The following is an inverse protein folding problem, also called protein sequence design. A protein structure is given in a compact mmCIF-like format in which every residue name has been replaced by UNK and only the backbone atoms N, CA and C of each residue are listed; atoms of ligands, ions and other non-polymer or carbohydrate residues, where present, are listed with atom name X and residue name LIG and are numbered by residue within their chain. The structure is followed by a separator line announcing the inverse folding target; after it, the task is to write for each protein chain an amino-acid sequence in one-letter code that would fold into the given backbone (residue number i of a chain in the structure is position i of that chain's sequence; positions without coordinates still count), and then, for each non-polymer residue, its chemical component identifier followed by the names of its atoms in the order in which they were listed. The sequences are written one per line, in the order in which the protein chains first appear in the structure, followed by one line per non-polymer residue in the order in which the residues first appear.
data_IF_096015309689
#
_entry.id   IF_096015309689
#
_cell.length_a   1.000
_cell.length_b   1.000
_cell.length_c   1.000
_cell.angle_alpha   90.00
_cell.angle_beta   90.00
_cell.angle_gamma   90.00
#
_symmetry.space_group_name_H-M   'P 1'
#
loop_
_entity.id
_entity.type
_entity.pdbx_description
1 polymer ?
#
# COMPACT_ATOMS: atom_id res chain seq x y z
N UNK A 1 -21.65 7.56 -8.65
CA UNK A 1 -20.54 8.59 -8.79
C UNK A 1 -19.34 8.66 -7.65
N UNK A 2 -20.13 8.07 -6.53
CA UNK A 2 -18.99 8.20 -5.60
C UNK A 2 -17.58 7.09 -5.70
N UNK A 3 -17.96 6.03 -6.70
CA UNK A 3 -17.09 4.98 -6.41
C UNK A 3 -16.24 5.51 -7.85
N UNK A 4 -16.46 5.93 -8.67
CA UNK A 4 -15.14 6.52 -9.90
C UNK A 4 -14.36 7.76 -8.87
N UNK A 5 -15.12 8.89 -8.19
CA UNK A 5 -14.36 9.58 -7.41
C UNK A 5 -13.25 8.78 -6.81
N UNK A 6 -13.79 7.65 -5.58
CA UNK A 6 -12.29 7.25 -5.29
C UNK A 6 -11.54 6.28 -5.87
N UNK A 7 -12.09 5.81 -7.25
CA UNK A 7 -11.15 5.68 -7.68
C UNK A 7 -9.83 5.92 -8.48
N UNK A 8 -10.60 7.58 -8.78
CA UNK A 8 -9.75 8.41 -9.54
C UNK A 8 -8.88 8.93 -8.15
N UNK A 9 -9.18 9.20 -7.00
CA UNK A 9 -8.32 9.31 -5.92
C UNK A 9 -7.02 8.43 -5.56
N UNK A 10 -7.75 7.15 -5.73
CA UNK A 10 -6.62 5.83 -5.24
C UNK A 10 -5.37 5.92 -6.59
N UNK A 11 -6.06 6.74 -7.66
CA UNK A 11 -5.46 6.27 -9.13
C UNK A 11 -3.69 7.11 -9.11
N UNK A 12 -4.42 8.23 -8.30
CA UNK A 12 -4.05 9.70 -8.43
C UNK A 12 -2.67 9.41 -7.23
N UNK A 13 -3.13 8.50 -6.19
CA UNK A 13 -2.18 8.59 -5.11
C UNK A 13 -1.24 7.14 -5.46
N UNK A 14 -1.40 6.42 -6.11
CA UNK A 14 -0.36 5.30 -6.59
C UNK A 14 0.26 5.76 -7.84
N UNK A 15 -0.02 7.19 -8.38
CA UNK A 15 0.83 7.75 -9.28
C UNK A 15 1.67 8.48 -8.49
N UNK A 16 1.19 9.39 -7.90
CA UNK A 16 2.00 9.94 -6.93
C UNK A 16 3.50 9.09 -6.09
N UNK A 17 2.98 8.00 -5.59
CA UNK A 17 3.71 7.30 -5.24
C UNK A 17 4.64 6.65 -5.97
N UNK A 18 4.46 6.47 -7.03
CA UNK A 18 5.25 5.55 -8.04
C UNK A 18 6.73 5.80 -8.22
N UNK A 19 7.46 6.44 -7.59
CA UNK A 19 8.84 6.80 -7.27
C UNK A 19 9.35 6.05 -6.18
N UNK A 20 8.55 6.23 -4.88
CA UNK A 20 8.88 5.68 -3.72
C UNK A 20 9.33 4.19 -3.75
N UNK A 21 10.17 4.04 -3.51
CA UNK A 21 10.60 2.70 -2.98
C UNK A 21 9.97 1.57 -2.34
N UNK A 22 10.06 0.33 -2.42
CA UNK A 22 9.37 -0.48 -1.85
C UNK A 22 7.92 0.32 -1.37
N UNK A 23 7.15 0.99 -2.40
CA UNK A 23 5.45 1.33 -2.39
C UNK A 23 4.76 0.38 -3.18
N UNK A 24 4.11 -0.30 -2.43
CA UNK A 24 2.30 -0.95 -2.95
C UNK A 24 1.23 -0.58 -3.07
N UNK A 25 1.11 -0.36 -4.44
CA UNK A 25 -0.31 -0.21 -5.10
C UNK A 25 -1.35 -0.33 -4.14
N UNK A 26 -1.97 0.22 -3.97
CA UNK A 26 -3.38 -0.03 -3.81
C UNK A 26 -4.96 -0.59 -4.91
N UNK A 27 -5.12 -1.46 -4.70
CA UNK A 27 -5.96 -1.85 -5.85
C UNK A 27 -7.46 -1.91 -5.40
N UNK A 28 -8.27 -1.58 -6.19
CA UNK A 28 -9.96 -1.73 -5.89
C UNK A 28 -10.59 -2.77 -6.37
N UNK A 29 -11.61 -3.39 -5.34
CA UNK A 29 -12.23 -4.45 -5.53
C UNK A 29 -13.63 -4.00 -5.36
N UNK A 30 -14.49 -4.38 -6.19
CA UNK A 30 -15.89 -4.42 -6.33
C UNK A 30 -16.59 -5.48 -5.81
N UNK A 31 -17.03 -5.33 -4.56
CA UNK A 31 -17.48 -6.74 -4.20
C UNK A 31 -19.15 -6.60 -4.10
N UNK A 32 -20.38 -6.95 -5.29
CA UNK A 32 -21.56 -6.98 -5.09
C UNK A 32 -21.45 -7.56 -3.26
N UNK A 33 -21.88 -6.91 -2.31
CA UNK A 33 -22.60 -7.79 -0.71
C UNK A 33 -23.59 -8.26 -1.25
N UNK A 34 -23.66 -9.96 -1.12
CA UNK A 34 -24.51 -10.40 -1.19
C UNK A 34 -25.43 -10.38 0.02
N UNK A 35 -26.52 -9.73 0.20
CA UNK A 35 -27.26 -9.78 1.91
C UNK A 35 -27.15 -11.64 1.94
N UNK A 36 -25.68 -11.45 2.75
CA UNK A 36 -26.14 -12.96 4.31
C UNK A 36 -26.76 -12.68 5.15
N UNK A 37 -27.25 -11.48 4.94
CA UNK A 37 -27.77 -11.27 6.52
C UNK A 37 -29.50 -11.65 6.23
N UNK A 38 -30.28 -12.22 5.26
CA UNK A 38 -31.16 -12.75 5.46
C UNK A 38 -31.68 -14.17 5.73
N UNK A 39 -30.41 -14.63 6.70
CA UNK A 39 -31.21 -15.95 7.42
C UNK A 39 -31.18 -16.30 8.55
N UNK A 40 -31.38 -14.72 9.30
CA UNK A 40 -32.15 -14.47 10.72
C UNK A 40 -33.49 -13.43 10.42
N UNK A 41 -34.80 -14.69 10.14
CA UNK A 41 -35.62 -13.91 10.47
C UNK A 41 -36.52 -13.16 10.40
N UNK A 42 -36.22 -11.96 8.85
CA UNK A 42 -36.86 -11.19 8.18
C UNK A 42 -37.91 -11.26 7.86
N UNK A 43 -39.00 -11.03 7.76
CA UNK A 43 -40.31 -11.41 7.08
C UNK A 43 -40.34 -11.06 5.13
N UNK A 44 -40.60 -11.85 4.33
CA UNK A 44 -40.88 -12.07 3.30
C UNK A 44 -40.68 -10.42 2.54
N UNK A 45 -41.76 -9.38 3.34
CA UNK A 45 -41.97 -7.79 2.65
C UNK A 45 -40.55 -7.06 3.47
N UNK A 46 -40.07 -7.05 4.61
CA UNK A 46 -38.65 -6.34 4.50
C UNK A 46 -37.48 -6.78 3.51
N UNK A 47 -37.83 -7.82 3.06
CA UNK A 47 -36.75 -8.46 1.84
C UNK A 47 -36.96 -7.70 0.70
N UNK A 48 -37.94 -7.09 0.68
CA UNK A 48 -38.54 -6.06 -1.42
C UNK A 48 -38.30 -4.98 -0.92
N UNK A 49 -37.89 -4.32 0.51
CA UNK A 49 -37.00 -2.83 0.75
C UNK A 49 -35.12 -2.75 0.79
N UNK A 50 -35.12 -4.21 0.61
CA UNK A 50 -33.31 -4.31 0.81
C UNK A 50 -32.41 -4.99 -0.59
N UNK A 51 -33.24 -4.62 -1.14
CA UNK A 51 -32.76 -5.42 -3.12
C UNK A 51 -31.85 -4.50 -3.44
N UNK A 52 -31.61 -3.09 -2.91
CA UNK A 52 -30.48 -2.03 -3.41
C UNK A 52 -28.96 -2.34 -2.11
N UNK A 53 -28.76 -3.54 -2.83
CA UNK A 53 -27.35 -4.07 -2.71
C UNK A 53 -26.21 -2.65 -3.20
N UNK A 54 -25.56 -1.90 -2.43
CA UNK A 54 -24.90 -1.09 -2.63
C UNK A 54 -23.43 -1.58 -2.88
N UNK A 55 -22.81 -1.36 -3.79
CA UNK A 55 -20.91 -1.65 -4.25
C UNK A 55 -20.31 -1.49 -2.81
N UNK A 56 -19.76 -2.25 -1.92
CA UNK A 56 -18.82 -2.20 -0.97
C UNK A 56 -17.62 -2.52 -2.17
N UNK A 57 -16.98 -0.81 -1.66
CA UNK A 57 -15.82 -0.55 -2.04
C UNK A 57 -14.66 -1.08 -1.39
N UNK A 58 -13.93 -1.99 -2.07
CA UNK A 58 -12.57 -2.49 -0.91
C UNK A 58 -11.21 -2.15 -1.39
N UNK A 59 -10.50 -1.11 -0.88
CA UNK A 59 -8.99 -0.69 -1.28
C UNK A 59 -8.34 -1.77 -0.42
N UNK A 60 -7.88 -2.84 -1.16
CA UNK A 60 -6.50 -3.13 -0.46
C UNK A 60 -5.22 -3.62 -1.14
N UNK A 61 -4.57 -3.19 -0.26
CA UNK A 61 -2.85 -2.96 -0.67
C UNK A 61 -2.12 -4.73 -1.25
N UNK A 62 -1.81 -4.15 -2.59
CA UNK A 62 -0.99 -4.96 -3.77
C UNK A 62 -0.42 -5.32 -2.72
N UNK A 63 0.50 -6.71 -2.05
CA UNK A 63 1.57 -6.91 -1.05
C UNK A 63 2.93 -7.31 -3.17
N UNK A 64 2.45 -7.45 -3.91
CA UNK A 64 3.65 -8.28 -4.88
C UNK A 64 4.66 -7.83 -4.85
N UNK A 65 5.81 -8.18 -4.82
CA UNK A 65 7.68 -7.92 -5.32
C UNK A 65 7.37 -7.08 -6.33
N UNK A 66 8.02 -5.18 -6.49
CA UNK A 66 7.96 -4.45 -7.77
C UNK A 66 9.66 -4.94 -8.26
N UNK A 67 10.08 -4.45 -9.50
CA UNK A 67 11.21 -4.52 -9.52
C UNK A 67 12.40 -4.19 -8.69
N UNK A 68 13.43 -4.92 -8.69
CA UNK A 68 14.79 -4.52 -8.35
C UNK A 68 16.03 -3.42 -9.40
N UNK A 69 16.07 -2.84 -8.52
CA UNK A 69 17.14 -1.76 -9.66
C UNK A 69 18.55 -1.76 -8.35
N UNK A 70 19.73 -1.89 -9.23
CA UNK A 70 21.08 -1.24 -8.61
C UNK A 70 20.96 0.10 -8.43
N UNK A 71 21.79 0.71 -7.23
CA UNK A 71 21.77 1.85 -6.62
C UNK A 71 23.81 2.04 -6.10
N UNK A 72 23.65 1.05 -6.64
CA UNK A 72 25.61 1.33 -5.63
C UNK A 72 25.54 1.90 -4.77
N UNK A 73 24.52 1.74 -3.88
CA UNK A 73 24.70 2.74 -2.50
C UNK A 73 25.01 1.94 -1.17
N UNK A 74 26.07 1.70 -0.36
CA UNK A 74 25.87 0.65 0.70
C UNK A 74 25.08 0.23 1.53
N UNK A 75 24.26 1.67 1.49
CA UNK A 75 23.17 1.55 2.59
C UNK A 75 21.76 1.22 2.19
N UNK A 76 21.66 0.65 0.90
CA UNK A 76 20.61 0.37 0.40
C UNK A 76 19.95 -0.63 0.32
N UNK A 77 19.30 -1.11 0.62
CA UNK A 77 18.96 -2.55 0.64
C UNK A 77 17.57 -2.85 0.03
N UNK A 78 17.56 -4.08 -0.98
CA UNK A 78 16.07 -4.53 -1.18
C UNK A 78 16.01 -5.75 -0.42
N UNK A 79 14.73 -6.35 -0.08
CA UNK A 79 14.03 -7.10 0.42
C UNK A 79 13.61 -8.70 -0.83
N UNK A 80 14.15 -9.74 -0.65
CA UNK A 80 13.70 -10.70 -1.89
C UNK A 80 13.15 -11.55 -1.04
N UNK A 81 12.17 -11.50 -1.15
CA UNK A 81 11.18 -12.30 -0.52
C UNK A 81 9.49 -11.62 -0.04
N UNK A 82 8.94 -12.33 0.71
CA UNK A 82 7.97 -11.29 1.66
C UNK A 82 8.02 -10.84 2.97
N UNK A 83 9.04 -10.64 3.51
CA UNK A 83 9.73 -10.23 4.51
C UNK A 83 9.21 -8.28 4.23
N UNK A 84 9.74 -8.01 5.30
CA UNK A 84 9.52 -6.44 5.61
C UNK A 84 10.87 -5.85 6.73
N UNK A 85 11.17 -5.19 6.20
CA UNK A 85 11.90 -4.31 7.80
C UNK A 85 11.15 -3.43 8.77
N UNK A 86 11.40 -3.86 9.89
CA UNK A 86 10.67 -3.42 11.00
C UNK A 86 11.92 -2.04 11.46
N UNK A 87 10.60 -1.01 11.79
CA UNK A 87 11.59 0.49 11.88
C UNK A 87 11.19 0.88 13.32
N UNK A 88 11.29 1.67 13.60
CA UNK A 88 10.80 2.33 14.97
C UNK A 88 10.07 3.67 14.95
N UNK A 89 8.67 3.70 14.82
CA UNK A 89 8.31 4.72 14.23
C UNK A 89 7.05 5.55 15.23
N UNK A 90 6.73 6.62 15.54
CA UNK A 90 6.50 7.53 16.16
C UNK A 90 5.55 6.66 17.62
N UNK A 91 4.90 5.79 16.87
CA UNK A 91 3.39 5.12 17.66
C UNK A 91 3.80 4.16 17.60
N UNK A 92 4.95 3.83 17.73
CA UNK A 92 5.33 2.08 17.75
C UNK A 92 5.91 1.44 16.48
N UNK A 93 6.24 0.25 16.75
CA UNK A 93 6.92 -0.21 15.44
C UNK A 93 5.76 -0.05 13.94
N UNK A 94 6.78 0.23 13.28
CA UNK A 94 6.18 0.28 11.68
C UNK A 94 7.12 -0.75 10.90
N UNK A 95 6.21 -1.35 9.68
CA UNK A 95 7.39 -2.47 8.54
C UNK A 95 6.93 -1.41 7.29
N UNK A 96 8.23 -1.41 6.73
CA UNK A 96 8.46 -0.87 5.76
C UNK A 96 9.19 -1.83 4.38
N UNK A 97 8.76 -2.09 3.33
CA UNK A 97 9.78 -2.58 2.09
C UNK A 97 10.77 -1.59 1.42
N UNK A 98 10.83 -0.26 2.23
CA UNK A 98 11.56 0.79 1.54
C UNK A 98 13.17 0.61 2.17
N UNK A 99 13.87 0.15 1.57
CA UNK A 99 15.04 -0.08 2.03
C UNK A 99 16.53 0.70 1.85
N UNK A 100 16.12 2.42 1.38
CA UNK A 100 16.77 4.05 1.47
C UNK A 100 16.80 3.65 2.70
N UNK A 101 18.09 3.60 3.40
CA UNK A 101 18.63 3.69 4.90
C UNK A 101 19.66 4.94 4.46
N UNK A 102 19.52 5.46 5.53
CA UNK A 102 20.84 6.50 6.19
C UNK A 102 21.65 6.02 6.90
N UNK A 103 22.76 6.80 6.93
CA UNK A 103 23.34 7.12 9.15
C UNK A 103 22.91 8.51 9.57
N UNK A 104 21.85 7.96 10.45
CA UNK A 104 21.63 9.31 11.04
C UNK A 104 22.68 10.09 11.80
N UNK A 105 22.39 11.19 12.69
CA UNK A 105 23.61 12.39 13.56
C UNK A 105 24.11 11.13 14.32
N UNK A 106 23.04 10.71 15.05
CA UNK A 106 23.72 9.76 16.34
C UNK A 106 24.25 8.57 15.72
N UNK A 107 24.31 8.54 14.35
CA UNK A 107 25.15 7.31 13.94
C UNK A 107 24.03 5.82 14.03
N UNK A 108 23.02 5.90 14.10
CA UNK A 108 22.17 5.22 13.93
C UNK A 108 21.80 4.52 12.13
N UNK A 109 21.44 3.60 12.05
CA UNK A 109 21.01 3.32 10.88
C UNK A 109 19.63 3.86 10.54
N UNK A 110 18.72 4.99 9.87
CA UNK A 110 17.47 5.25 9.79
C UNK A 110 17.14 5.38 8.56
N UNK A 111 15.78 5.28 8.69
CA UNK A 111 14.74 5.65 6.90
C UNK A 111 15.44 7.21 6.48
N UNK A 112 14.63 7.59 5.38
CA UNK A 112 14.52 8.84 5.04
C UNK A 112 13.86 9.97 5.62
N UNK A 113 12.91 9.13 6.70
CA UNK A 113 12.03 10.21 7.45
C UNK A 113 12.60 10.46 8.76
N UNK A 114 13.43 9.63 9.26
CA UNK A 114 14.83 9.60 10.33
C UNK A 114 14.13 8.39 11.52
N UNK A 115 13.22 7.53 11.08
CA UNK A 115 12.76 6.70 12.01
C UNK A 115 14.12 5.44 12.01
N UNK A 116 14.18 5.07 13.09
CA UNK A 116 15.39 4.19 13.39
C UNK A 116 15.09 2.39 12.55
N UNK A 117 16.25 2.41 12.36
CA UNK A 117 16.03 0.64 11.44
C UNK A 117 16.42 -0.13 12.71
N UNK A 118 15.30 -1.07 13.16
CA UNK A 118 15.37 -2.36 13.86
C UNK A 118 16.35 -3.47 13.64
N UNK A 119 17.42 -3.61 14.48
CA UNK A 119 17.89 -4.80 14.43
C UNK A 119 17.28 -5.86 15.29
N UNK A 120 17.55 -6.95 15.56
CA UNK A 120 17.14 -8.49 16.47
C UNK A 120 17.61 -7.93 17.79
N UNK A 121 18.50 -7.38 18.18
CA UNK A 121 19.36 -6.26 19.41
C UNK A 121 18.71 -4.80 19.98
N UNK A 122 17.83 -4.71 18.78
CA UNK A 122 17.47 -2.80 19.13
C UNK A 122 17.91 -2.16 18.20
N UNK A 123 17.89 -0.88 17.60
CA UNK A 123 18.41 0.00 16.80
C UNK A 123 19.99 -0.06 16.21
N UNK A 124 19.92 -0.17 14.87
CA UNK A 124 21.36 -0.74 14.21
C UNK A 124 22.34 0.67 14.38
N UNK A 125 23.43 0.43 15.35
CA UNK A 125 23.97 1.44 15.68
C UNK A 125 25.41 1.41 14.57
N UNK A 126 25.50 2.56 13.63
CA UNK A 126 26.86 2.88 12.96
C UNK A 126 28.12 3.40 13.35
N UNK A 127 29.24 3.54 12.80
CA UNK A 127 30.04 4.77 13.31
C UNK A 127 30.24 5.93 12.36
N UNK A 128 29.21 6.95 12.63
CA UNK A 128 29.12 7.80 12.38
C UNK A 128 30.94 8.78 12.04
N UNK A 129 31.87 8.62 12.66
CA UNK A 129 33.18 9.00 12.34
C UNK A 129 34.01 8.20 11.01
N UNK A 130 33.46 7.41 11.04
CA UNK A 130 34.21 6.43 9.99
C UNK A 130 33.32 6.40 8.45
N UNK A 131 34.27 7.16 8.06
CA UNK A 131 33.89 6.79 6.18
C UNK A 131 33.85 5.79 5.66
N UNK A 132 34.23 4.38 6.40
CA UNK A 132 33.72 2.92 5.74
C UNK A 132 32.93 2.43 5.58
N UNK A 133 32.64 1.47 4.10
CA UNK A 133 31.79 1.09 3.74
C UNK A 133 31.37 -0.11 4.76
N UNK A 134 29.63 0.32 5.03
CA UNK A 134 28.86 -0.82 5.47
C UNK A 134 28.77 -1.98 4.74
N UNK A 135 28.70 -2.98 5.06
CA UNK A 135 28.44 -4.63 4.16
C UNK A 135 27.52 -5.17 5.01
N UNK A 136 26.39 -5.67 3.97
CA UNK A 136 24.90 -6.20 4.66
C UNK A 136 24.88 -7.36 3.77
N UNK A 137 24.82 -8.82 4.61
CA UNK A 137 24.94 -9.60 3.51
C UNK A 137 22.88 -9.88 3.52
N UNK A 138 23.15 -11.24 3.00
CA UNK A 138 22.06 -11.85 2.59
C UNK A 138 21.03 -12.21 3.27
N UNK A 139 22.09 -12.56 4.74
CA UNK A 139 21.04 -12.64 5.94
C UNK A 139 20.85 -11.67 6.88
N UNK A 140 20.95 -10.70 6.80
CA UNK A 140 20.89 -9.19 7.23
C UNK A 140 21.90 -9.28 7.94
N UNK A 141 22.92 -9.69 8.47
CA UNK A 141 23.97 -9.20 9.15
C UNK A 141 24.64 -7.94 8.80
N UNK A 142 24.76 -7.08 9.80
CA UNK A 142 25.71 -5.62 9.37
C UNK A 142 26.64 -5.93 9.98
N UNK A 143 27.95 -4.99 8.91
CA UNK A 143 28.90 -5.50 9.40
C UNK A 143 29.13 -4.30 8.90
N UNK A 144 30.65 -3.58 9.67
CA UNK A 144 31.19 -1.58 9.43
C UNK A 144 32.58 -2.12 9.61
N UNK A 145 33.64 -1.96 8.73
CA UNK A 145 34.66 -2.30 8.62
C UNK A 145 35.54 -3.67 9.55
N UNK A 146 34.61 -4.71 8.96
CA UNK A 146 34.69 -6.02 9.40
C UNK A 146 34.43 -6.34 11.25
N UNK A 147 33.54 -5.38 11.69
CA UNK A 147 33.15 -5.39 13.00
C UNK A 147 31.82 -5.74 12.71
N UNK A 148 30.97 -6.65 13.55
CA UNK A 148 29.42 -7.01 13.78
C UNK A 148 28.77 -5.63 14.49
N UNK A 149 27.80 -4.89 14.30
CA UNK A 149 27.28 -4.19 14.16
C UNK A 149 25.49 -4.34 14.71
N UNK A 150 24.94 -5.70 14.46
CA UNK A 150 23.80 -6.22 14.81
C UNK A 150 23.53 -7.01 13.09
N UNK A 151 22.14 -7.24 13.16
CA UNK A 151 21.34 -7.80 12.28
C UNK A 151 20.39 -7.65 11.96
N UNK A 152 19.75 -6.95 10.89
CA UNK A 152 18.48 -6.12 10.41
C UNK A 152 17.61 -7.17 10.79
N UNK A 153 16.67 -6.62 11.53
CA UNK A 153 15.12 -7.47 11.95
C UNK A 153 14.17 -7.33 10.97
N UNK A 154 13.74 -8.74 9.95
CA UNK A 154 12.97 -9.08 9.05
C UNK A 154 12.17 -9.83 9.68
N UNK A 155 11.12 -9.09 8.91
CA UNK A 155 9.61 -10.07 9.65
C UNK A 155 8.49 -10.25 8.43
N UNK A 156 8.30 -11.60 8.39
CA UNK A 156 7.21 -11.60 7.68
C UNK A 156 5.53 -11.94 8.26
N UNK A 157 4.47 -11.70 7.09
CA UNK A 157 3.46 -11.76 8.03
C UNK A 157 2.33 -12.92 7.38
N UNK A 158 1.60 -13.49 8.40
CA UNK A 158 0.77 -14.52 7.27
C UNK A 158 -0.46 -14.29 6.91
N UNK A 159 -0.69 -13.12 7.53
CA UNK A 159 -2.08 -12.53 6.67
C UNK A 159 -1.70 -10.86 6.20
N UNK A 160 -1.35 -10.75 5.16
CA UNK A 160 -1.21 -9.49 4.90
C UNK A 160 -2.23 -8.30 4.66
N UNK A 161 -3.65 -8.86 4.59
CA UNK A 161 -4.62 -8.23 4.41
C UNK A 161 -5.13 -7.03 6.15
N UNK A 162 -4.07 -7.88 7.26
CA UNK A 162 -4.64 -7.19 8.52
C UNK A 162 -3.22 -5.95 8.75
N UNK A 163 -3.00 -5.92 7.63
CA UNK A 163 -1.98 -4.80 7.39
C UNK A 163 -2.37 -3.22 7.05
N UNK A 164 -2.42 -2.42 8.10
CA UNK A 164 -3.10 -1.00 7.76
C UNK A 164 -1.31 -0.01 7.39
N UNK A 165 -1.93 0.81 5.99
CA UNK A 165 -0.93 1.84 5.54
C UNK A 165 -1.58 2.74 6.62
N UNK A 166 -0.05 3.48 7.49
CA UNK A 166 -0.05 4.34 7.88
C UNK A 166 0.61 5.90 7.07
N UNK A 167 1.44 5.56 6.24
CA UNK A 167 2.07 6.66 5.64
C UNK A 167 2.82 6.12 4.47
N UNK A 168 3.31 6.53 3.07
CA UNK A 168 3.49 6.44 1.76
C UNK A 168 4.60 4.98 2.38
N UNK A 169 4.38 4.20 1.82
CA UNK A 169 5.67 2.97 2.11
C UNK A 169 5.55 2.10 3.64
N UNK A 170 5.11 3.06 4.50
CA UNK A 170 5.06 2.19 6.19
C UNK A 170 3.18 1.51 6.01
N UNK A 171 3.41 0.55 7.06
CA UNK A 171 2.34 -0.59 7.85
C UNK A 171 2.61 -0.30 9.17
N UNK A 172 1.31 -0.65 9.77
CA UNK A 172 1.53 -1.15 10.68
C UNK A 172 0.08 -2.50 11.02
N UNK A 173 0.56 -3.45 12.04
CA UNK A 173 -0.65 -4.05 12.74
C UNK A 173 -1.04 -3.76 14.12
N UNK A 174 -2.14 -2.81 13.89
CA UNK A 174 -2.94 -3.00 14.74
C UNK A 174 -3.58 -3.38 15.95
N UNK A 175 -4.16 -4.89 15.92
CA UNK A 175 -4.67 -5.59 16.02
C UNK A 175 -3.48 -6.49 16.36
N UNK A 176 -2.22 -6.74 16.18
CA UNK A 176 -1.50 -8.13 16.44
C UNK A 176 -2.14 -9.10 15.92
N UNK A 177 -2.71 -9.30 14.81
CA UNK A 177 -3.47 -10.11 13.88
C UNK A 177 -2.81 -10.62 12.88
N UNK A 178 -2.09 -10.04 12.21
CA UNK A 178 -1.23 -10.49 11.02
C UNK A 178 -0.46 -11.84 11.14
N UNK A 179 -0.18 -11.94 12.38
CA UNK A 179 0.95 -13.59 13.19
C UNK A 179 2.29 -13.13 12.17
N UNK A 180 3.21 -12.00 13.12
CA UNK A 180 4.63 -11.51 12.63
C UNK A 180 5.91 -12.81 13.20
N UNK A 181 6.35 -13.49 12.59
CA UNK A 181 7.48 -14.07 12.97
C UNK A 181 8.53 -13.98 11.87
N UNK A 182 9.89 -14.03 12.07
CA UNK A 182 11.19 -13.84 12.12
C UNK A 182 11.24 -14.26 10.80
N UNK A 183 11.59 -13.71 9.38
CA UNK A 183 11.53 -14.20 7.79
C UNK A 183 12.54 -15.17 7.76
N UNK A 184 12.05 -16.21 6.98
CA UNK A 184 12.53 -17.54 7.04
C UNK A 184 13.15 -17.81 5.45
N UNK A 185 11.82 -17.03 4.56
CA UNK A 185 12.01 -17.65 3.11
C UNK A 185 12.48 -16.17 2.14
N UNK A 186 13.23 -14.64 2.85
CA UNK A 186 13.43 -14.26 2.41
C UNK A 186 15.09 -13.70 2.24
N UNK A 187 15.52 -13.22 1.70
CA UNK A 187 17.21 -12.67 1.42
C UNK A 187 17.30 -11.57 1.44
N UNK A 188 18.60 -10.98 1.67
CA UNK A 188 18.78 -9.52 1.52
C UNK A 188 19.52 -9.00 -0.23
N UNK A 189 19.82 -8.02 -0.63
CA UNK A 189 20.54 -7.36 -1.71
C UNK A 189 21.14 -6.62 -1.33
N UNK A 190 21.98 -6.00 -0.71
CA UNK A 190 22.80 -4.88 -0.70
C UNK A 190 23.47 -3.88 -2.00
N UNK A 191 23.04 -2.77 -1.72
CA UNK A 191 22.85 -1.85 -3.38
C UNK A 191 22.04 -2.00 -4.39
N UNK A 192 20.68 -2.43 -3.49
CA UNK A 192 19.88 -2.40 -4.44
C UNK A 192 18.25 -1.98 -3.84
N UNK A 193 17.48 -1.46 -3.96
CA UNK A 193 16.23 -1.05 -4.11
C UNK A 193 15.03 -1.73 -4.73
N UNK A 194 13.93 -2.38 -4.09
CA UNK A 194 12.95 -2.47 -4.61
C UNK A 194 12.01 -1.34 -4.96
N UNK A 195 11.56 -1.03 -6.27
CA UNK A 195 10.81 -0.34 -7.21
C UNK A 195 9.39 -0.44 -6.42
N UNK A 196 8.51 0.79 -6.43
CA UNK A 196 7.15 0.26 -6.73
C UNK A 196 6.48 -0.40 -7.84
N UNK A 197 5.47 -0.84 -7.05
CA UNK A 197 4.26 -1.98 -8.20
C UNK A 197 3.68 -1.67 -9.02
N UNK A 198 3.64 -0.21 -8.67
CA UNK A 198 3.05 0.88 -9.78
C UNK A 198 3.89 0.95 -10.74
N UNK A 199 3.39 1.81 -11.80
CA UNK A 199 3.69 1.98 -13.42
C UNK A 199 3.14 4.01 -13.71
N UNK A 200 4.06 4.68 -13.37
CA UNK A 200 2.97 5.82 -14.08
C UNK A 200 1.96 5.42 -15.37
N UNK A 201 2.87 5.14 -15.92
CA UNK A 201 1.70 5.03 -17.48
C UNK A 201 0.76 4.48 -17.68
N UNK A 202 0.71 2.81 -16.69
CA UNK A 202 -0.49 2.43 -15.99
C UNK A 202 -1.79 2.80 -15.53
N UNK A 203 -1.21 3.45 -14.60
CA UNK A 203 -1.77 4.34 -13.71
C UNK A 203 -2.35 5.42 -14.57
N UNK A 204 -1.93 6.25 -15.75
CA UNK A 204 -2.16 7.69 -16.54
C UNK A 204 -3.10 6.52 -17.24
N UNK A 205 -3.07 5.72 -18.03
CA UNK A 205 -4.21 4.85 -18.87
C UNK A 205 -5.27 4.69 -18.35
N UNK A 206 -5.24 4.01 -16.92
CA UNK A 206 -6.55 3.88 -15.78
C UNK A 206 -7.04 4.98 -15.23
N UNK A 207 -6.75 5.98 -15.05
CA UNK A 207 -7.16 7.39 -14.95
C UNK A 207 -8.04 8.01 -16.31
N UNK A 208 -7.29 7.74 -17.47
CA UNK A 208 -8.20 8.17 -18.53
C UNK A 208 -9.45 6.95 -18.66
N UNK A 209 -9.12 5.93 -18.37
CA UNK A 209 -10.50 4.85 -18.38
C UNK A 209 -11.50 5.40 -17.57
N UNK A 210 -11.21 5.58 -16.38
CA UNK A 210 -12.32 5.89 -15.36
C UNK A 210 -12.97 7.52 -15.95
N UNK A 211 -12.42 8.55 -16.38
CA UNK A 211 -12.88 10.03 -16.64
C UNK A 211 -13.26 9.43 -17.81
N UNK A 212 -13.30 8.84 -19.05
CA UNK A 212 -14.11 8.03 -19.83
C UNK A 212 -15.87 7.76 -19.19
N UNK A 213 -15.33 6.85 -18.36
CA UNK A 213 -16.55 6.41 -17.70
C UNK A 213 -17.16 7.00 -17.35
N UNK A 214 -16.85 8.21 -16.38
CA UNK A 214 -17.61 9.25 -15.47
C UNK A 214 -18.32 9.89 -16.53
N UNK A 215 -17.56 10.45 -17.67
CA UNK A 215 -18.30 11.32 -18.66
C UNK A 215 -19.34 10.55 -19.46
N UNK A 216 -19.54 9.41 -19.44
CA UNK A 216 -20.44 8.51 -20.05
C UNK A 216 -21.52 8.30 -19.17
N UNK A 217 -21.30 8.46 -17.43
CA UNK A 217 -22.57 7.77 -16.78
C UNK A 217 -23.24 9.29 -16.70
N UNK A 218 -22.36 10.51 -16.52
CA UNK A 218 -22.78 11.92 -16.77
C UNK A 218 -23.80 11.78 -17.67
N UNK A 219 -23.26 11.83 -19.16
CA UNK A 219 -24.33 11.56 -20.22
C UNK A 219 -25.59 11.38 -19.86
N UNK A 220 -25.63 9.72 -19.16
CA UNK A 220 -26.76 8.88 -19.16
C UNK A 220 -27.77 9.78 -18.50
N UNK A 221 -27.06 10.17 -17.47
CA UNK A 221 -27.69 11.06 -16.47
C UNK A 221 -28.50 12.18 -16.90
N UNK A 222 -27.84 12.91 -17.99
CA UNK A 222 -28.79 14.29 -18.58
C UNK A 222 -29.66 13.76 -19.66
N UNK A 223 -29.51 12.66 -20.26
CA UNK A 223 -30.08 11.93 -21.10
C UNK A 223 -31.90 11.36 -20.28
N UNK A 224 -31.34 10.90 -18.93
CA UNK A 224 -32.77 10.67 -18.07
C UNK A 224 -33.35 12.11 -17.80
N UNK A 225 -32.81 13.07 -17.31
CA UNK A 225 -33.53 14.09 -17.51
C UNK A 225 -34.13 14.99 -18.34
N UNK A 226 -33.39 14.87 -19.32
CA UNK A 226 -34.21 15.45 -20.95
C UNK A 226 -35.22 14.47 -20.53
N UNK A 227 -35.24 13.11 -20.75
CA UNK A 227 -36.24 12.14 -20.88
C UNK A 227 -37.47 12.71 -19.95
N UNK A 228 -37.49 12.78 -19.24
CA UNK A 228 -38.10 13.20 -17.60
C UNK A 228 -38.94 14.49 -18.09
N UNK A 229 -38.48 15.71 -18.28
CA UNK A 229 -38.34 16.72 -18.86
C UNK A 229 -39.18 16.79 -19.97
N UNK A 230 -39.18 16.02 -21.28
CA UNK A 230 -39.82 15.99 -22.16
C UNK A 230 -41.58 15.24 -21.92
N UNK A 231 -41.33 14.62 -20.75
CA UNK A 231 -42.51 13.66 -20.79
C UNK A 231 -43.55 14.21 -19.08
N UNK A 232 -43.12 15.16 -18.44
CA UNK A 232 -43.52 16.13 -17.98
C UNK A 232 -44.29 17.43 -19.02
N UNK A 233 -43.69 17.80 -19.60
CA UNK A 233 -44.16 18.62 -21.24
C UNK A 233 -45.67 18.32 -21.50
N UNK A 234 -45.21 16.69 -22.02
CA UNK A 234 -46.05 15.92 -23.04
C UNK A 234 -47.30 15.84 -22.06
N UNK A 235 -47.59 15.53 -20.79
CA UNK A 235 -48.83 15.64 -19.44
C UNK A 235 -49.28 17.24 -19.59
N UNK A 236 -48.42 17.74 -18.84
CA UNK A 236 -48.85 19.23 -19.22
C UNK A 236 -49.74 19.89 -20.18
N UNK A 237 -49.33 19.23 -21.69
CA UNK A 237 -49.96 19.87 -22.80
C UNK A 237 -51.25 19.06 -23.08
N UNK A 238 -51.91 17.97 -22.00
CA UNK A 238 -52.98 16.92 -22.83
C UNK A 238 -54.23 17.30 -21.55
N UNK A 239 -53.78 18.71 -21.04
CA UNK A 239 -55.26 19.36 -19.94
C UNK A 239 -55.46 20.98 -20.83
#
# INVERSE_FOLDING_TARGET
MEGNLRRQQMIAENMAAGSIPGFKKLDMSFSAMEPGLFEKGLNAASARQLRYSFPAFNAQTNFSQGGMRPTNVPTDVAIDGPAFFEVQGPNGNVYTRDGEFRTGPTGQLTTKEGYPVLGMGGPIQLDSQSSSSVSISPTGDVSQNGVARGRLRLVEFSSLDQLRRVNNGYYTDPSQQAQSADATRSSLRQGHLEFSNTTPSHEMSDLMMTLRHFEANQRVIQMQDERIGKMIQELSNVN
#
